data_IF_922688532971
#
_entry.id   IF_922688532971
#
_cell.length_a   1.000
_cell.length_b   1.000
_cell.length_c   1.000
_cell.angle_alpha   90.00
_cell.angle_beta   90.00
_cell.angle_gamma   90.00
#
_symmetry.space_group_name_H-M   'P 1'
#
loop_
_entity.id
_entity.type
_entity.pdbx_description
1 polymer ?
#
# COMPACT_ATOMS: atom_id res chain seq x y z
N UNK A 1 41.98 -21.97 18.50
CA UNK A 1 41.17 -23.07 18.47
C UNK A 1 40.87 -23.62 17.02
N UNK A 2 42.04 -24.45 16.19
CA UNK A 2 41.57 -24.64 14.52
C UNK A 2 40.70 -25.74 14.75
N UNK A 3 39.10 -25.38 14.12
CA UNK A 3 38.10 -26.14 13.80
C UNK A 3 38.75 -26.76 12.92
N UNK A 4 38.24 -28.63 12.94
CA UNK A 4 38.58 -29.51 12.37
C UNK A 4 37.92 -29.32 11.28
N UNK A 5 38.34 -29.81 9.97
CA UNK A 5 37.64 -29.86 8.40
C UNK A 5 36.29 -30.48 8.60
N UNK A 6 36.13 -31.37 9.19
CA UNK A 6 34.27 -31.74 9.28
C UNK A 6 34.08 -30.63 10.09
N UNK A 7 34.01 -29.94 11.29
CA UNK A 7 33.17 -29.43 11.67
C UNK A 7 33.13 -27.68 10.91
N UNK A 8 33.82 -27.45 9.99
CA UNK A 8 33.56 -26.02 8.93
C UNK A 8 32.78 -27.06 7.50
N UNK A 9 32.92 -28.67 7.61
CA UNK A 9 32.20 -28.77 6.28
C UNK A 9 30.80 -29.19 6.85
N UNK A 10 30.38 -29.17 8.01
CA UNK A 10 29.17 -29.81 8.44
C UNK A 10 28.71 -28.01 8.80
N UNK A 11 29.31 -27.22 9.25
CA UNK A 11 28.95 -25.46 9.24
C UNK A 11 28.22 -25.34 7.43
N UNK A 12 28.95 -25.18 7.09
CA UNK A 12 29.24 -24.97 5.31
C UNK A 12 27.53 -25.42 5.32
N UNK A 13 28.02 -27.61 5.18
CA UNK A 13 26.25 -27.52 4.85
C UNK A 13 25.23 -27.20 5.24
N UNK A 14 25.16 -26.64 6.92
CA UNK A 14 23.89 -26.22 7.20
C UNK A 14 23.50 -25.02 7.37
N UNK A 15 24.94 -24.14 6.68
CA UNK A 15 24.20 -23.04 6.02
C UNK A 15 23.77 -22.94 4.87
N UNK A 16 24.13 -23.85 3.98
CA UNK A 16 23.67 -23.70 2.28
C UNK A 16 22.53 -24.26 2.64
N UNK A 17 21.42 -25.34 3.76
CA UNK A 17 20.41 -25.80 3.84
C UNK A 17 19.32 -25.01 4.09
N UNK A 18 20.34 -24.26 5.17
CA UNK A 18 19.22 -22.89 5.79
C UNK A 18 18.86 -22.20 4.68
N UNK A 19 19.70 -21.53 3.98
CA UNK A 19 19.51 -20.71 3.18
C UNK A 19 18.46 -21.61 1.72
N UNK A 20 18.66 -22.33 1.44
CA UNK A 20 17.71 -23.45 0.49
C UNK A 20 16.11 -23.11 1.38
N UNK A 21 16.63 -23.71 2.74
CA UNK A 21 14.81 -23.37 3.12
C UNK A 21 14.39 -22.00 3.54
N UNK A 22 14.78 -21.18 3.24
CA UNK A 22 14.94 -19.35 3.63
C UNK A 22 14.56 -19.16 2.12
N UNK A 23 14.97 -19.42 0.59
CA UNK A 23 14.44 -19.35 -0.39
C UNK A 23 13.56 -20.13 -1.44
N UNK A 24 13.13 -21.52 -0.79
CA UNK A 24 12.18 -22.49 -0.47
C UNK A 24 10.85 -21.72 -0.34
N UNK A 25 10.51 -21.31 0.80
CA UNK A 25 9.69 -20.94 1.90
C UNK A 25 9.78 -19.66 1.37
N UNK A 26 10.14 -18.57 1.14
CA UNK A 26 10.13 -17.30 0.61
C UNK A 26 8.69 -17.04 -1.04
N UNK A 27 9.69 -18.50 -1.48
CA UNK A 27 9.21 -18.54 -2.80
C UNK A 27 7.86 -18.88 -2.92
N UNK A 28 7.72 -19.96 -1.99
CA UNK A 28 6.22 -20.58 -1.26
C UNK A 28 5.74 -20.23 -0.85
N UNK A 29 5.49 -19.16 0.31
CA UNK A 29 5.05 -18.22 0.58
C UNK A 29 4.35 -16.66 -0.33
N UNK A 30 5.22 -16.63 -1.68
CA UNK A 30 4.74 -16.07 -2.68
C UNK A 30 3.79 -16.16 -3.66
N UNK A 31 3.91 -17.85 -3.72
CA UNK A 31 2.68 -18.18 -4.52
C UNK A 31 1.72 -18.28 -3.60
N UNK A 32 1.40 -19.02 -2.33
CA UNK A 32 0.24 -19.03 -1.57
C UNK A 32 -0.31 -17.90 -1.91
N UNK A 33 0.61 -16.39 -1.42
CA UNK A 33 -0.39 -15.16 -1.35
C UNK A 33 -0.28 -14.66 -2.66
N UNK A 34 -0.33 -15.31 -3.89
CA UNK A 34 -0.65 -14.92 -4.89
C UNK A 34 -2.08 -15.81 -5.74
N UNK A 35 -1.91 -17.00 -4.96
CA UNK A 35 -3.00 -18.17 -5.18
C UNK A 35 -4.53 -17.77 -4.68
N UNK A 36 -4.26 -17.41 -3.16
CA UNK A 36 -5.24 -17.03 -2.60
C UNK A 36 -6.09 -15.23 -2.67
N UNK A 37 -6.36 -15.33 -4.16
CA UNK A 37 -7.33 -14.33 -4.86
C UNK A 37 -7.11 -12.90 -3.49
N UNK A 38 -6.06 -11.92 -4.40
CA UNK A 38 -5.91 -10.66 -3.89
C UNK A 38 -6.52 -10.17 -2.59
N UNK A 39 -6.18 -10.13 -1.45
CA UNK A 39 -6.55 -9.86 -0.61
C UNK A 39 -6.01 -7.99 -0.62
N UNK A 40 -6.59 -7.32 -1.29
CA UNK A 40 -6.68 -5.44 -1.12
C UNK A 40 -6.32 -5.76 0.09
N UNK A 41 -5.15 -5.34 0.61
CA UNK A 41 -4.44 -4.89 1.85
C UNK A 41 -5.57 -3.63 2.28
N UNK A 42 -5.96 -4.52 3.77
CA UNK A 42 -6.96 -3.60 4.20
C UNK A 42 -6.63 -2.47 5.05
N UNK A 43 -5.95 -1.80 4.11
CA UNK A 43 -5.85 -0.18 4.35
C UNK A 43 -7.47 0.36 4.69
N UNK A 44 -7.79 1.03 6.05
CA UNK A 44 -8.64 1.85 5.70
C UNK A 44 -9.13 2.90 5.19
N UNK A 45 -9.13 2.68 3.80
CA UNK A 45 -9.12 3.23 2.81
C UNK A 45 -10.39 4.17 2.13
N UNK A 46 -10.46 5.07 2.70
CA UNK A 46 -11.97 5.68 2.71
C UNK A 46 -12.31 5.78 1.13
N UNK A 47 -13.67 4.61 0.98
CA UNK A 47 -14.33 4.43 -0.33
C UNK A 47 -15.34 6.07 -0.78
N UNK A 48 -15.06 6.71 -1.46
CA UNK A 48 -15.24 8.14 -2.20
C UNK A 48 -16.48 7.67 -2.87
N UNK A 49 -16.37 6.33 -3.17
CA UNK A 49 -18.00 5.85 -4.46
C UNK A 49 -18.89 5.82 -3.37
N UNK A 50 -19.05 5.18 -2.35
CA UNK A 50 -19.51 5.03 -1.64
C UNK A 50 -20.07 6.21 -0.87
N UNK A 51 -19.33 7.08 -0.12
CA UNK A 51 -19.56 8.17 0.71
C UNK A 51 -20.57 9.18 -0.01
N UNK A 52 -20.09 9.26 -1.76
CA UNK A 52 -20.46 10.06 -2.80
C UNK A 52 -22.28 9.81 -2.58
N UNK A 53 -22.39 8.67 -3.07
CA UNK A 53 -24.09 7.97 -2.91
C UNK A 53 -24.95 8.46 -2.00
N UNK A 54 -24.13 8.71 -0.46
CA UNK A 54 -25.36 9.22 0.38
C UNK A 54 -26.00 11.15 0.33
N UNK A 55 -24.91 11.33 -0.57
CA UNK A 55 -25.55 13.16 -0.96
C UNK A 55 -26.57 12.99 -2.24
N UNK A 56 -27.25 14.57 -1.98
CA UNK A 56 -27.96 14.85 -3.28
C UNK A 56 -27.32 15.35 -4.62
N UNK A 57 -27.50 15.05 -5.44
CA UNK A 57 -27.17 15.77 -7.06
C UNK A 57 -26.45 17.47 -6.83
N UNK A 58 -27.05 17.79 -6.06
CA UNK A 58 -25.87 19.75 -5.75
C UNK A 58 -25.05 19.32 -5.11
N UNK A 59 -25.41 18.83 -3.68
CA UNK A 59 -23.85 18.47 -2.68
C UNK A 59 -22.47 18.00 -3.59
N UNK A 60 -23.08 16.44 -4.08
CA UNK A 60 -21.90 16.05 -5.03
C UNK A 60 -21.14 16.81 -6.13
N UNK A 61 -22.08 17.86 -7.15
CA UNK A 61 -21.52 18.64 -7.98
C UNK A 61 -20.40 19.65 -6.70
N UNK A 62 -20.84 20.39 -5.81
CA UNK A 62 -19.71 20.66 -5.15
C UNK A 62 -18.48 20.24 -4.32
N UNK A 63 -19.10 19.31 -3.85
CA UNK A 63 -17.83 18.59 -3.46
C UNK A 63 -16.63 17.80 -4.63
N UNK A 64 -17.55 17.67 -5.77
CA UNK A 64 -16.74 16.70 -6.83
C UNK A 64 -15.73 18.14 -7.32
N UNK A 65 -15.87 19.67 -7.15
CA UNK A 65 -15.22 20.48 -7.68
C UNK A 65 -13.61 20.86 -6.04
N UNK A 66 -14.49 20.54 -5.29
CA UNK A 66 -13.28 20.69 -4.05
C UNK A 66 -12.07 19.10 -4.44
N UNK A 67 -12.66 18.55 -4.74
CA UNK A 67 -11.99 16.63 -4.37
C UNK A 67 -11.18 17.46 -5.95
N UNK A 68 -11.92 17.68 -7.31
CA UNK A 68 -11.06 17.64 -7.90
C UNK A 68 -9.73 19.41 -7.69
N UNK A 69 -9.73 20.06 -7.22
CA UNK A 69 -9.30 20.91 -6.89
C UNK A 69 -7.81 20.17 -5.75
N UNK A 70 -8.48 18.99 -4.58
CA UNK A 70 -7.38 18.51 -4.32
C UNK A 70 -6.53 17.49 -4.89
N UNK A 71 -7.40 16.75 -5.79
CA UNK A 71 -6.61 15.85 -6.80
C UNK A 71 -5.48 16.38 -7.60
N UNK A 72 -5.63 17.79 -8.46
CA UNK A 72 -4.79 18.09 -9.05
C UNK A 72 -3.06 18.51 -7.85
N UNK A 73 -3.73 19.01 -6.93
CA UNK A 73 -2.77 19.59 -5.95
C UNK A 73 -1.73 18.14 -5.62
N UNK A 74 -2.26 16.88 -5.23
CA UNK A 74 -1.75 15.17 -4.99
C UNK A 74 -1.13 15.13 -6.47
N UNK A 75 -1.86 15.09 -7.23
CA UNK A 75 -0.84 14.54 -8.79
C UNK A 75 0.60 14.77 -8.65
N UNK A 76 1.19 15.77 -8.44
CA UNK A 76 2.64 16.03 -8.55
C UNK A 76 3.53 15.31 -7.51
N UNK A 77 2.60 14.82 -6.30
CA UNK A 77 3.50 13.85 -5.31
C UNK A 77 3.02 12.36 -6.44
N UNK A 78 2.01 12.21 -6.35
CA UNK A 78 1.80 10.71 -6.94
C UNK A 78 2.80 10.67 -7.77
N UNK A 79 3.33 11.89 -8.56
CA UNK A 79 3.86 11.77 -10.50
C UNK A 79 5.62 11.20 -9.51
N UNK A 80 5.84 12.25 -8.47
CA UNK A 80 7.31 12.12 -7.62
C UNK A 80 7.28 10.43 -7.05
N UNK A 81 6.78 10.18 -6.34
CA UNK A 81 6.51 8.62 -5.77
C UNK A 81 6.74 7.87 -6.88
N UNK A 82 6.31 7.75 -8.04
CA UNK A 82 6.06 6.50 -9.04
C UNK A 82 7.93 6.92 -9.61
N UNK A 83 8.11 7.86 -9.90
CA UNK A 83 9.50 8.46 -10.41
C UNK A 83 10.87 7.78 -9.08
N UNK A 84 10.28 7.92 -7.95
CA UNK A 84 10.89 7.18 -6.88
C UNK A 84 11.25 5.63 -6.69
N UNK A 85 9.89 5.19 -7.29
CA UNK A 85 9.82 3.35 -6.76
C UNK A 85 10.47 3.44 -8.81
N UNK A 86 10.50 3.89 -9.57
CA UNK A 86 11.28 3.92 -11.04
C UNK A 86 13.05 3.63 -10.30
N UNK A 87 12.87 4.50 -9.94
CA UNK A 87 14.49 4.60 -9.48
C UNK A 87 14.98 3.77 -8.82
N UNK A 88 14.29 3.30 -7.55
CA UNK A 88 14.98 2.33 -6.87
C UNK A 88 14.73 1.23 -6.99
N UNK A 89 13.97 0.56 -8.48
CA UNK A 89 13.91 -0.12 -9.25
C UNK A 89 15.14 -0.59 -10.02
N UNK A 90 15.63 0.75 -10.64
CA UNK A 90 17.42 0.86 -11.23
C UNK A 90 17.80 0.66 -10.45
N UNK A 91 18.23 1.28 -9.48
CA UNK A 91 19.30 1.02 -8.14
C UNK A 91 19.27 -0.62 -7.70
N UNK A 92 18.17 -1.13 -7.27
CA UNK A 92 18.31 -2.53 -7.22
C UNK A 92 18.77 -3.76 -8.37
N UNK A 93 18.79 -3.02 -9.57
CA UNK A 93 19.05 -3.80 -10.80
C UNK A 93 20.21 -3.68 -11.14
N UNK A 94 20.58 -2.38 -10.68
CA UNK A 94 22.54 -1.93 -10.70
C UNK A 94 23.56 -3.43 -10.48
N UNK A 95 24.49 -3.76 -11.39
CA UNK A 95 25.81 -4.48 -11.17
C UNK A 95 26.16 -3.78 -10.17
N UNK A 96 26.67 -3.03 -9.07
CA UNK A 96 26.87 -2.60 -7.75
C UNK A 96 25.94 -2.06 -7.17
N UNK A 97 25.37 -2.57 -6.32
CA UNK A 97 24.18 -1.61 -5.14
C UNK A 97 25.16 -0.16 -4.45
N UNK A 98 24.16 0.70 -4.72
CA UNK A 98 25.00 1.99 -3.99
C UNK A 98 24.00 2.01 -2.89
N UNK A 99 23.96 1.61 -1.70
CA UNK A 99 23.21 1.39 -0.42
C UNK A 99 22.60 2.86 0.00
N UNK A 100 23.91 4.02 -0.44
CA UNK A 100 23.50 5.74 0.47
C UNK A 100 22.68 6.19 -0.92
N UNK A 101 22.23 5.60 -1.72
CA UNK A 101 21.33 6.45 -3.23
C UNK A 101 20.23 5.55 -2.51
N UNK A 102 19.83 4.32 -2.22
CA UNK A 102 18.91 3.25 -1.99
C UNK A 102 18.11 3.48 -0.75
N UNK A 103 19.06 3.96 0.22
CA UNK A 103 18.59 4.50 1.57
C UNK A 103 18.01 6.42 1.46
N UNK A 104 18.68 6.99 0.59
CA UNK A 104 18.04 8.57 0.22
C UNK A 104 16.70 8.74 -0.45
N UNK A 105 16.82 7.53 -2.06
CA UNK A 105 15.98 7.26 -2.50
C UNK A 105 14.51 6.47 -1.86
N UNK A 106 14.96 5.82 -0.63
CA UNK A 106 13.85 5.46 0.41
C UNK A 106 12.88 6.49 1.24
N UNK A 107 14.23 7.09 1.97
CA UNK A 107 13.65 8.04 2.19
C UNK A 107 12.92 9.21 2.19
N UNK A 108 13.05 9.99 0.77
CA UNK A 108 12.14 10.56 -0.01
C UNK A 108 10.87 10.12 -0.87
N UNK A 109 10.90 8.46 -0.64
CA UNK A 109 9.77 8.22 -0.92
C UNK A 109 8.67 8.21 0.57
N UNK A 110 9.08 8.18 1.33
CA UNK A 110 8.57 7.90 2.77
C UNK A 110 8.47 9.80 2.87
N UNK A 111 8.71 10.56 3.09
CA UNK A 111 8.45 11.47 3.16
C UNK A 111 7.46 11.94 1.94
N UNK A 112 7.51 11.76 1.04
CA UNK A 112 6.36 11.77 -0.38
C UNK A 112 5.17 11.29 0.12
N UNK A 113 5.37 10.15 0.81
CA UNK A 113 4.15 9.31 0.47
C UNK A 113 3.31 10.61 2.51
N UNK A 114 4.33 10.34 2.98
CA UNK A 114 3.86 11.60 4.49
C UNK A 114 3.09 12.96 3.71
N UNK A 115 3.15 13.81 2.63
CA UNK A 115 2.83 14.47 2.07
C UNK A 115 1.49 14.48 1.48
N UNK A 116 1.42 13.30 1.01
CA UNK A 116 0.16 12.82 0.28
C UNK A 116 -0.98 12.17 1.37
N UNK A 117 -0.63 11.74 2.30
CA UNK A 117 -1.88 11.48 3.79
C UNK A 117 -1.81 12.59 4.59
N UNK A 118 -0.92 13.60 4.30
CA UNK A 118 -1.51 14.81 4.73
C UNK A 118 -2.53 15.65 4.64
N UNK A 119 -2.35 15.44 3.18
CA UNK A 119 -3.05 16.68 1.82
C UNK A 119 -4.31 15.90 1.94
N UNK A 120 -4.76 14.36 2.05
CA UNK A 120 -5.81 13.79 2.02
C UNK A 120 -6.25 14.24 3.51
N UNK A 121 -5.67 13.67 4.49
CA UNK A 121 -6.34 14.10 5.67
C UNK A 121 -6.95 15.71 5.70
N UNK A 122 -5.97 16.31 5.27
CA UNK A 122 -6.75 17.71 5.03
C UNK A 122 -7.68 17.94 4.59
N UNK A 123 -8.30 16.96 3.13
CA UNK A 123 -9.28 17.23 2.26
C UNK A 123 -10.41 16.77 2.87
N UNK A 124 -10.11 15.34 4.29
CA UNK A 124 -11.39 15.21 4.69
C UNK A 124 -11.78 16.18 5.65
N UNK A 125 -10.69 16.75 6.43
CA UNK A 125 -10.82 17.39 7.51
C UNK A 125 -11.95 19.03 6.84
N UNK A 126 -11.46 19.05 5.45
CA UNK A 126 -12.06 20.27 4.79
C UNK A 126 -13.92 20.23 4.10
N UNK A 127 -14.03 18.80 3.95
CA UNK A 127 -15.35 18.39 3.37
C UNK A 127 -15.98 18.15 4.74
N UNK A 128 -15.70 17.91 5.50
CA UNK A 128 -16.54 17.65 6.97
C UNK A 128 -16.95 19.39 7.28
N UNK A 129 -16.09 20.37 7.01
CA UNK A 129 -16.60 21.87 7.61
C UNK A 129 -17.61 21.72 6.47
N UNK A 130 -17.62 21.81 4.81
CA UNK A 130 -18.50 21.97 4.01
C UNK A 130 -20.39 21.09 4.09
N UNK A 131 -19.46 19.62 4.77
CA UNK A 131 -21.36 19.43 5.20
C UNK A 131 -22.01 19.74 6.38
N UNK A 132 -23.49 19.92 6.38
CA UNK A 132 -24.07 19.85 7.37
C UNK A 132 -23.61 18.86 8.23
N UNK A 133 -24.28 18.75 9.58
CA UNK A 133 -23.83 17.69 10.93
C UNK A 133 -24.60 16.32 10.27
N UNK A 134 -25.65 16.23 9.71
CA UNK A 134 -26.86 14.73 9.90
C UNK A 134 -25.84 14.25 8.07
N UNK A 135 -25.27 15.20 7.37
CA UNK A 135 -25.24 14.82 5.99
C UNK A 135 -23.26 14.45 6.65
N UNK A 136 -22.79 14.68 6.57
CA UNK A 136 -21.50 14.20 7.60
C UNK A 136 -20.99 13.41 8.12
N UNK A 137 -22.21 12.92 9.21
CA UNK A 137 -22.19 11.82 9.69
C UNK A 137 -22.34 10.13 8.55
N UNK A 138 -23.63 10.33 7.90
CA UNK A 138 -23.71 9.58 6.90
C UNK A 138 -22.75 8.92 5.68
N UNK A 139 -21.87 10.55 5.02
CA UNK A 139 -21.00 10.93 4.37
C UNK A 139 -19.73 9.66 4.97
N UNK A 140 -19.25 9.96 6.11
CA UNK A 140 -18.33 9.56 6.32
C UNK A 140 -18.21 7.88 6.96
N UNK A 141 -19.67 7.70 7.65
CA UNK A 141 -19.89 6.55 8.14
C UNK A 141 -19.76 5.66 6.59
N UNK A 142 -20.44 5.65 5.47
CA UNK A 142 -20.59 4.76 4.49
C UNK A 142 -18.85 4.87 4.07
N UNK A 143 -18.30 6.03 4.08
CA UNK A 143 -16.99 5.87 3.45
C UNK A 143 -15.86 5.49 4.21
N UNK A 144 -15.95 5.54 5.58
CA UNK A 144 -15.22 4.67 6.43
C UNK A 144 -15.54 3.08 6.52
N UNK A 145 -16.79 2.22 5.91
CA UNK A 145 -17.18 0.99 5.98
C UNK A 145 -15.78 0.21 5.52
N UNK A 146 -15.24 -0.82 6.45
CA UNK A 146 -14.84 -1.78 5.67
C UNK A 146 -15.15 -2.48 4.33
N UNK A 147 -14.39 -3.19 3.44
CA UNK A 147 -14.42 -3.30 2.25
C UNK A 147 -15.68 -4.77 2.59
N UNK A 148 -16.77 -5.06 1.99
CA UNK A 148 -17.61 -6.10 2.10
C UNK A 148 -17.15 -7.34 1.91
N UNK A 149 -16.68 -8.36 2.83
CA UNK A 149 -16.18 -9.69 2.04
C UNK A 149 -17.22 -10.26 1.44
N UNK A 150 -16.39 -10.26 -0.21
CA UNK A 150 -16.88 -11.51 -0.50
C UNK A 150 -17.73 -12.79 -0.22
N UNK A 151 -18.45 -13.24 -0.19
CA UNK A 151 -18.53 -14.59 0.22
C UNK A 151 -17.79 -15.66 -0.62
N UNK A 152 -16.65 -16.03 0.03
CA UNK A 152 -16.21 -17.01 -0.88
C UNK A 152 -17.04 -17.70 -1.98
N UNK A 153 -16.55 -18.57 -2.53
CA UNK A 153 -16.83 -19.46 -3.20
C UNK A 153 -17.91 -20.16 -2.44
N UNK A 154 -18.82 -20.65 -2.75
CA UNK A 154 -19.56 -21.65 -1.79
C UNK A 154 -19.23 -22.96 -1.93
N UNK A 155 -19.15 -23.58 -1.37
CA UNK A 155 -18.41 -25.10 -0.85
C UNK A 155 -19.36 -25.89 -1.26
N UNK A 156 -20.12 -25.97 -2.04
CA UNK A 156 -21.05 -26.54 -3.09
C UNK A 156 -20.48 -27.11 -3.83
N UNK A 157 -19.65 -28.71 -3.75
CA UNK A 157 -19.34 -30.23 -4.50
C UNK A 157 -18.57 -30.87 -3.60
N UNK A 158 -19.05 -31.90 -2.89
CA UNK A 158 -19.29 -33.46 -2.65
C UNK A 158 -20.08 -33.42 -1.79
#
# INVERSE_FOLDING_TARGET
MTLSKSRILSIALAISVAVNLIVGGFIAAQWIDYGMGKKRHGGYHFDRHAAFRTLSSQEQAELKKLWKARRDALRPYFRQYGKDREALSELFSADKLDLAKIDKTYSDMIDTQMQIEKLFQASLLEMAKTLKPDQRQRFFKEGFRPPRKFPGPEKDAK
#
